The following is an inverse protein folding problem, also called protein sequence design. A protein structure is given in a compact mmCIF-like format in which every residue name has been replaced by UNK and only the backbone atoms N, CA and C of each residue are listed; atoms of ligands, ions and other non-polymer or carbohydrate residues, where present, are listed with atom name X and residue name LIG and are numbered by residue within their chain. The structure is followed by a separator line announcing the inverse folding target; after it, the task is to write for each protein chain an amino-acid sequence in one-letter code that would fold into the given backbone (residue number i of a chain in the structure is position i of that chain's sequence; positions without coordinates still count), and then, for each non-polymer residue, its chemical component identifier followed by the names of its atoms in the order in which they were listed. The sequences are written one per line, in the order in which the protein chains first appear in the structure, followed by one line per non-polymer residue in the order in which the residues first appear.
data_IF_845021661338
#
_entry.id   IF_845021661338
#
_cell.length_a   1.000
_cell.length_b   1.000
_cell.length_c   1.000
_cell.angle_alpha   90.00
_cell.angle_beta   90.00
_cell.angle_gamma   90.00
#
_symmetry.space_group_name_H-M   'P 1'
#
loop_
_entity.id
_entity.type
_entity.pdbx_description
1 polymer ?
#
# COMPACT_ATOMS: atom_id res chain seq x y z
N UNK A 1 -11.51 12.56 15.69
CA UNK A 1 -10.81 12.54 13.89
C UNK A 1 -11.93 13.65 12.80
N UNK A 2 -10.93 14.36 12.06
CA UNK A 2 -11.63 15.39 10.94
C UNK A 2 -10.93 14.66 9.82
N UNK A 3 -11.98 13.85 9.41
CA UNK A 3 -11.49 13.08 7.69
C UNK A 3 -11.85 14.23 6.81
N UNK A 4 -12.34 15.32 6.58
CA UNK A 4 -12.12 16.28 5.69
C UNK A 4 -10.63 17.35 6.00
N UNK A 5 -10.54 17.27 6.94
CA UNK A 5 -9.01 18.02 7.54
C UNK A 5 -7.77 16.74 7.22
N UNK A 6 -7.96 15.67 7.45
CA UNK A 6 -7.36 14.81 6.52
C UNK A 6 -6.83 14.84 5.30
N UNK A 7 -7.82 14.58 4.42
CA UNK A 7 -8.21 14.75 3.09
C UNK A 7 -7.60 15.92 2.73
N UNK A 8 -7.77 16.81 3.09
CA UNK A 8 -6.98 18.36 2.56
C UNK A 8 -5.98 18.36 2.74
N UNK A 9 -5.61 17.78 3.80
CA UNK A 9 -3.75 17.71 4.36
C UNK A 9 -3.09 17.09 3.38
N UNK A 10 -3.50 15.78 2.95
CA UNK A 10 -3.05 14.67 2.28
C UNK A 10 -2.78 15.61 0.57
N UNK A 11 -4.03 16.26 0.23
CA UNK A 11 -3.72 16.16 -0.94
C UNK A 11 -3.04 17.47 -1.13
N UNK A 12 -2.99 18.38 -0.12
CA UNK A 12 -1.71 19.49 -0.41
C UNK A 12 -0.64 19.05 -0.21
N UNK A 13 0.11 18.07 0.48
CA UNK A 13 1.19 17.31 0.81
C UNK A 13 1.73 16.92 -0.63
N UNK A 14 0.69 16.25 -1.17
CA UNK A 14 1.01 15.64 -2.71
C UNK A 14 0.92 16.45 -3.61
N UNK A 15 0.87 17.65 -3.18
CA UNK A 15 0.76 18.75 -4.32
C UNK A 15 2.09 19.35 -4.13
N UNK A 16 2.59 19.65 -3.20
CA UNK A 16 3.46 20.19 -2.44
C UNK A 16 5.02 19.53 -2.78
N UNK A 17 4.64 18.39 -2.73
CA UNK A 17 5.62 17.20 -2.82
C UNK A 17 6.04 17.28 -4.51
N UNK A 18 4.77 17.20 -5.43
CA UNK A 18 5.51 16.78 -6.50
C UNK A 18 5.48 18.68 -7.22
N UNK A 19 5.07 19.81 -6.98
CA UNK A 19 5.81 20.82 -7.27
C UNK A 19 7.62 20.45 -6.53
N UNK A 20 7.70 19.87 -5.60
CA UNK A 20 9.13 20.44 -5.51
C UNK A 20 10.29 19.43 -6.70
N UNK A 21 9.42 18.25 -6.50
CA UNK A 21 11.05 17.11 -6.62
C UNK A 21 10.28 16.48 -8.25
N UNK A 22 8.75 16.77 -8.93
CA UNK A 22 8.35 16.32 -10.13
C UNK A 22 7.26 17.29 -10.73
N UNK A 23 7.18 18.59 -10.85
CA UNK A 23 6.22 19.41 -11.09
C UNK A 23 5.63 18.74 -12.57
N UNK A 24 5.78 18.17 -13.47
CA UNK A 24 5.56 17.72 -14.57
C UNK A 24 5.94 15.57 -14.30
N UNK A 25 5.16 15.66 -13.03
CA UNK A 25 5.47 14.05 -13.14
C UNK A 25 4.07 13.17 -12.88
N UNK A 26 3.78 11.86 -13.47
CA UNK A 26 2.70 11.65 -13.45
C UNK A 26 2.37 10.78 -11.65
N UNK A 27 1.37 10.79 -10.88
CA UNK A 27 1.65 9.11 -9.94
C UNK A 27 1.45 7.68 -10.95
N UNK A 28 1.49 7.46 -10.17
CA UNK A 28 2.17 5.54 -10.88
C UNK A 28 1.81 5.04 -9.58
N UNK A 29 0.90 4.29 -9.69
CA UNK A 29 -0.19 3.43 -8.59
C UNK A 29 -0.39 1.87 -9.04
N UNK A 30 0.42 0.84 -8.48
CA UNK A 30 -0.28 -0.52 -8.05
C UNK A 30 -1.57 -0.70 -7.92
N UNK A 31 -2.75 -1.14 -8.59
CA UNK A 31 -3.81 -0.89 -8.52
C UNK A 31 -4.13 -2.19 -8.14
N UNK A 32 -4.83 -2.62 -6.64
CA UNK A 32 -4.88 -4.26 -6.00
C UNK A 32 -6.32 -4.38 -6.02
N UNK A 33 -7.25 -3.32 -6.47
CA UNK A 33 -8.43 -3.39 -5.63
C UNK A 33 -8.65 -3.34 -4.08
N UNK A 34 -7.71 -2.96 -3.93
CA UNK A 34 -8.02 -2.94 -2.08
C UNK A 34 -8.02 -1.59 -1.73
N UNK A 35 -8.31 -0.75 -0.42
CA UNK A 35 -9.06 0.28 0.07
C UNK A 35 -7.85 1.33 -0.15
N UNK A 36 -6.21 0.63 0.18
CA UNK A 36 -5.13 1.45 0.32
C UNK A 36 -4.99 2.04 -1.32
N UNK A 37 -4.85 1.21 -1.84
CA UNK A 37 -4.32 1.36 -3.81
C UNK A 37 -5.60 2.39 -4.03
N UNK A 38 -6.82 2.37 -4.02
CA UNK A 38 -8.07 2.57 -4.17
C UNK A 38 -7.67 4.18 -3.47
N UNK A 39 -7.75 4.78 -2.27
CA UNK A 39 -7.61 5.48 -1.72
C UNK A 39 -6.58 6.75 -2.04
N UNK A 40 -5.18 5.99 -2.68
CA UNK A 40 -4.35 6.77 -2.35
C UNK A 40 -4.44 7.15 -4.29
N UNK A 41 -4.70 6.41 -5.10
CA UNK A 41 -5.14 6.95 -6.47
C UNK A 41 -6.48 8.09 -6.80
N UNK A 42 -7.41 8.07 -5.80
CA UNK A 42 -8.00 9.18 -5.89
C UNK A 42 -7.93 10.55 -5.24
N UNK A 43 -6.96 10.69 -4.00
CA UNK A 43 -6.20 11.19 -3.37
C UNK A 43 -4.69 11.98 -4.44
N UNK A 44 -4.38 10.77 -5.42
CA UNK A 44 -3.67 11.86 -6.42
C UNK A 44 -4.59 12.29 -7.30
N UNK A 45 -5.73 11.77 -7.93
CA UNK A 45 -6.52 12.44 -8.98
C UNK A 45 -7.03 13.44 -8.38
N UNK A 46 -7.16 13.45 -7.13
CA UNK A 46 -7.17 15.49 -6.01
C UNK A 46 -6.57 16.08 -6.40
N UNK A 47 -5.36 15.61 -6.23
CA UNK A 47 -4.27 16.30 -6.02
C UNK A 47 -3.92 17.32 -7.17
N UNK A 48 -3.79 16.17 -8.41
CA UNK A 48 -2.77 16.67 -9.39
C UNK A 48 -3.34 16.50 -10.64
N UNK A 49 -4.89 16.16 -10.54
CA UNK A 49 -5.53 16.05 -12.13
C UNK A 49 -5.45 14.47 -12.92
N UNK A 50 -6.99 13.79 -13.20
CA UNK A 50 -6.83 12.63 -13.35
C UNK A 50 -5.89 12.23 -14.75
N UNK A 51 -5.38 12.83 -15.45
CA UNK A 51 -4.85 12.88 -16.21
C UNK A 51 -3.41 12.35 -16.16
N UNK A 52 -3.00 12.53 -14.65
CA UNK A 52 -1.60 12.57 -14.05
C UNK A 52 -1.78 11.40 -12.92
N UNK A 53 -2.24 11.12 -13.38
CA UNK A 53 -2.50 9.37 -12.70
C UNK A 53 -2.26 8.35 -13.42
N UNK A 54 -1.52 7.25 -13.21
CA UNK A 54 -1.68 5.90 -13.95
C UNK A 54 -1.86 5.11 -12.66
N UNK A 55 -2.79 4.23 -12.75
CA UNK A 55 -3.42 2.63 -12.43
C UNK A 55 -2.03 1.91 -13.20
N UNK A 56 -1.97 1.08 -12.27
CA UNK A 56 -1.38 -0.30 -12.83
C UNK A 56 -1.18 -1.74 -12.55
N UNK A 57 -2.62 -2.77 -12.76
CA UNK A 57 -3.04 -3.57 -12.53
C UNK A 57 -1.83 -4.82 -12.81
N UNK A 58 -1.74 -5.58 -11.66
CA UNK A 58 -0.63 -6.80 -12.00
C UNK A 58 -1.08 -7.83 -11.69
N UNK A 59 -2.02 -8.49 -11.92
CA UNK A 59 -2.34 -9.94 -11.91
C UNK A 59 -1.27 -11.12 -12.08
N UNK A 60 -1.24 -11.74 -10.82
CA UNK A 60 -0.44 -12.85 -10.72
C UNK A 60 -0.98 -14.30 -11.34
N UNK A 61 -0.63 -15.16 -11.46
CA UNK A 61 -1.85 -16.62 -11.81
C UNK A 61 -2.81 -16.76 -10.90
N UNK A 62 -3.47 -16.94 -12.04
CA UNK A 62 -4.86 -17.58 -11.04
C UNK A 62 -5.94 -15.96 -10.33
N UNK A 63 -5.05 -14.81 -10.51
CA UNK A 63 -5.51 -13.32 -9.69
C UNK A 63 -6.44 -12.92 -11.02
N UNK A 64 -7.53 -12.45 -10.51
CA UNK A 64 -8.27 -11.37 -11.46
C UNK A 64 -7.94 -9.72 -11.18
N UNK A 65 -8.31 -8.77 -11.69
CA UNK A 65 -8.02 -7.66 -11.52
C UNK A 65 -9.01 -7.42 -10.06
N UNK A 66 -9.31 -8.05 -9.58
CA UNK A 66 -10.21 -7.51 -7.90
C UNK A 66 -11.11 -6.18 -8.08
N UNK A 67 -10.99 -5.86 -9.09
CA UNK A 67 -12.39 -4.64 -9.41
C UNK A 67 -11.55 -3.21 -9.69
N UNK A 68 -10.17 -3.34 -10.10
CA UNK A 68 -8.72 -2.94 -10.15
C UNK A 68 -8.95 -1.55 -10.90
N UNK A 69 -9.75 -2.23 -12.56
CA UNK A 69 -10.50 -1.54 -13.76
C UNK A 69 -11.24 -0.58 -13.26
N UNK A 70 -12.30 -1.11 -13.00
CA UNK A 70 -13.41 -0.18 -12.15
C UNK A 70 -13.53 0.64 -11.56
N UNK A 71 -12.22 0.43 -10.37
CA UNK A 71 -11.97 1.97 -9.61
C UNK A 71 -10.89 2.76 -10.49
N UNK A 72 -9.95 2.49 -11.66
CA UNK A 72 -10.04 3.37 -12.40
C UNK A 72 -10.62 3.96 -13.55
N UNK A 73 -11.77 3.05 -14.03
CA UNK A 73 -12.83 4.02 -14.39
C UNK A 73 -13.45 5.01 -13.94
N UNK A 74 -13.85 4.78 -12.84
CA UNK A 74 -14.86 5.45 -12.08
C UNK A 74 -14.21 6.92 -11.34
N UNK A 75 -12.71 6.43 -11.07
CA UNK A 75 -11.83 8.00 -10.88
C UNK A 75 -11.09 8.48 -11.96
N UNK A 76 -12.04 8.05 -13.04
CA UNK A 76 -11.33 8.60 -14.72
C UNK A 76 -9.88 9.10 -15.15
N UNK A 77 -8.97 7.87 -14.24
CA UNK A 77 -7.62 7.67 -14.78
C UNK A 77 -7.33 6.93 -15.48
N UNK A 78 -5.94 6.70 -16.10
CA UNK A 78 -5.66 5.21 -17.08
C UNK A 78 -5.05 4.48 -16.19
N UNK A 79 -5.27 3.36 -16.84
CA UNK A 79 -5.85 1.91 -16.05
C UNK A 79 -4.49 0.90 -17.47
N UNK A 80 -3.72 0.54 -16.61
CA UNK A 80 -2.59 -0.49 -17.53
C UNK A 80 -3.02 -2.04 -16.85
N UNK A 81 -3.10 -2.92 -17.56
CA UNK A 81 -3.04 -3.99 -17.14
C UNK A 81 -1.84 -4.88 -17.55
N UNK A 82 -1.05 -5.32 -16.95
CA UNK A 82 0.50 -6.03 -16.99
C UNK A 82 0.37 -6.78 -16.16
N UNK A 83 -0.10 -8.11 -16.93
CA UNK A 83 -0.09 -9.56 -15.59
C UNK A 83 1.74 -9.62 -15.64
N UNK A 84 2.09 -10.68 -14.42
CA UNK A 84 3.33 -10.77 -14.06
C UNK A 84 3.36 -12.26 -13.95
N UNK A 85 2.60 -13.09 -14.11
CA UNK A 85 2.39 -14.07 -14.01
C UNK A 85 3.15 -14.99 -14.63
N UNK A 86 3.76 -15.06 -15.90
CA UNK A 86 4.88 -15.44 -16.86
C UNK A 86 6.41 -14.55 -15.84
N UNK A 87 6.74 -13.56 -15.37
CA UNK A 87 7.93 -13.20 -14.65
C UNK A 87 7.64 -14.21 -13.29
N UNK A 88 6.46 -14.13 -13.14
CA UNK A 88 7.28 -14.78 -11.66
C UNK A 88 6.86 -16.38 -11.30
N UNK A 89 6.30 -16.99 -12.84
CA UNK A 89 6.61 -18.48 -12.93
C UNK A 89 8.33 -18.66 -13.01
N UNK A 90 9.34 -17.90 -13.99
CA UNK A 90 10.14 -18.23 -14.48
C UNK A 90 11.31 -17.53 -12.75
N UNK A 91 10.89 -16.79 -11.81
CA UNK A 91 11.39 -16.85 -10.92
C UNK A 91 11.57 -17.84 -9.93
N UNK A 92 10.14 -18.30 -9.93
CA UNK A 92 10.19 -19.91 -9.00
C UNK A 92 11.26 -20.68 -9.84
N UNK A 93 10.97 -20.96 -11.00
CA UNK A 93 12.09 -21.76 -11.31
C UNK A 93 13.27 -21.82 -11.42
N UNK A 94 13.96 -20.52 -10.96
CA UNK A 94 15.09 -19.93 -10.23
C UNK A 94 15.29 -21.76 -9.20
N UNK A 95 14.06 -21.72 -8.20
CA UNK A 95 13.86 -22.72 -6.89
C UNK A 95 14.22 -24.13 -7.01
N UNK A 96 14.57 -24.33 -8.62
CA UNK A 96 14.90 -26.02 -9.13
C UNK A 96 16.54 -25.71 -9.49
N UNK A 97 17.18 -24.79 -9.10
CA UNK A 97 18.29 -24.26 -9.15
C UNK A 97 19.11 -24.37 -8.00
N UNK A 98 18.34 -24.29 -6.80
CA UNK A 98 19.06 -23.65 -5.47
C UNK A 98 19.34 -24.97 -4.66
N UNK A 99 19.43 -25.72 -3.63
CA UNK A 99 20.07 -26.71 -3.20
C UNK A 99 18.60 -26.68 -2.39
N UNK A 100 18.27 -28.04 -1.65
CA UNK A 100 17.09 -28.28 -1.61
C UNK A 100 17.07 -27.67 -0.03
N UNK A 101 15.43 -26.99 0.20
CA UNK A 101 15.48 -26.56 1.41
C UNK A 101 15.32 -25.24 1.31
N UNK A 102 16.42 -24.62 0.62
CA UNK A 102 16.64 -23.16 0.89
C UNK A 102 15.65 -22.24 -0.04
N UNK A 103 14.81 -22.67 -0.82
CA UNK A 103 13.56 -21.69 -1.42
C UNK A 103 12.24 -21.85 -0.27
N UNK A 104 12.68 -21.22 0.46
CA UNK A 104 11.11 -20.81 1.66
C UNK A 104 10.10 -20.55 1.07
N UNK A 105 9.05 -20.62 1.77
CA UNK A 105 7.56 -20.07 1.46
C UNK A 105 7.66 -18.82 1.77
N UNK A 106 8.19 -18.30 2.55
CA UNK A 106 8.40 -16.57 2.39
C UNK A 106 8.99 -16.13 1.54
N UNK A 107 10.07 -16.30 0.78
CA UNK A 107 10.99 -16.72 -0.16
C UNK A 107 9.82 -16.38 -1.98
N UNK A 108 8.75 -17.09 -1.60
CA UNK A 108 8.07 -17.99 -3.03
C UNK A 108 7.13 -16.46 -2.68
N UNK A 109 6.26 -16.25 -1.55
CA UNK A 109 5.60 -14.96 -1.32
C UNK A 109 6.16 -13.60 -1.81
N UNK A 110 7.47 -13.64 -1.53
CA UNK A 110 7.57 -12.29 -1.42
C UNK A 110 8.39 -11.76 -2.62
N UNK A 111 8.37 -13.00 -3.89
CA UNK A 111 8.67 -12.63 -5.19
C UNK A 111 7.74 -11.30 -5.76
N UNK A 112 5.96 -11.87 -5.83
CA UNK A 112 5.38 -11.12 -6.81
C UNK A 112 5.56 -10.22 -6.37
N UNK A 113 5.12 -9.39 -5.20
CA UNK A 113 5.22 -8.20 -4.62
C UNK A 113 6.77 -7.27 -5.59
N UNK A 114 7.60 -7.79 -4.99
CA UNK A 114 9.15 -7.31 -5.88
C UNK A 114 9.08 -7.35 -7.27
N UNK A 115 8.39 -8.51 -8.04
CA UNK A 115 8.17 -8.37 -9.65
C UNK A 115 7.04 -7.07 -9.92
N UNK A 116 5.61 -6.73 -9.39
CA UNK A 116 4.83 -5.62 -9.06
C UNK A 116 6.03 -4.19 -9.18
N UNK A 117 6.91 -3.92 -7.95
CA UNK A 117 7.47 -2.89 -8.24
C UNK A 117 8.76 -2.66 -9.31
N UNK A 118 9.24 -3.95 -9.62
CA UNK A 118 9.59 -3.71 -11.19
C UNK A 118 9.22 -3.50 -12.21
N UNK A 119 8.15 -3.65 -12.46
CA UNK A 119 6.73 -3.36 -13.49
C UNK A 119 6.56 -2.02 -13.26
N UNK A 120 6.23 -1.18 -11.95
CA UNK A 120 5.76 0.06 -11.77
C UNK A 120 6.69 1.01 -11.78
N UNK A 121 7.79 0.68 -11.37
CA UNK A 121 9.12 1.36 -12.17
C UNK A 121 9.39 1.22 -13.47
N UNK A 122 9.11 0.59 -14.29
CA UNK A 122 9.44 0.70 -15.56
C UNK A 122 8.45 1.49 -16.11
N UNK A 123 7.35 1.54 -16.05
CA UNK A 123 5.94 2.13 -16.13
C UNK A 123 6.20 3.79 -15.73
N UNK A 124 6.50 3.62 -14.04
CA UNK A 124 6.99 5.28 -13.87
C UNK A 124 8.06 5.85 -15.00
N UNK A 125 9.26 5.16 -14.94
CA UNK A 125 10.40 5.97 -16.45
C UNK A 125 9.34 6.40 -17.45
N UNK A 126 8.51 5.37 -18.10
CA UNK A 126 8.25 5.06 -19.33
C UNK A 126 6.97 6.75 -19.28
N UNK A 127 6.63 7.09 -18.68
CA UNK A 127 5.20 7.84 -18.34
C UNK A 127 6.10 9.21 -17.83
N UNK A 128 6.68 9.44 -17.73
CA UNK A 128 7.40 10.40 -16.55
C UNK A 128 7.00 10.54 -15.50
N UNK A 129 7.24 9.80 -14.43
CA UNK A 129 6.06 9.25 -13.11
C UNK A 129 7.19 8.51 -12.56
N UNK A 130 6.26 8.93 -10.63
CA UNK A 130 6.77 9.17 -9.56
C UNK A 130 6.24 7.74 -8.95
N UNK A 131 6.54 6.12 -8.45
CA UNK A 131 5.58 5.34 -7.93
C UNK A 131 5.19 5.71 -6.74
N UNK A 132 3.97 5.81 -6.28
CA UNK A 132 3.29 5.77 -5.40
C UNK A 132 3.56 4.77 -4.34
N UNK A 133 4.47 5.09 -2.78
CA UNK A 133 3.90 3.59 -2.14
C UNK A 133 2.23 3.79 -1.50
N UNK A 134 1.72 2.90 -1.52
CA UNK A 134 0.33 2.36 -0.64
C UNK A 134 -0.14 1.71 0.66
N UNK A 135 1.24 1.39 1.22
CA UNK A 135 1.27 1.15 2.62
C UNK A 135 0.80 2.04 3.57
N UNK A 136 0.34 1.63 4.61
CA UNK A 136 -0.45 2.70 5.07
C UNK A 136 0.45 2.12 6.86
N UNK A 137 0.37 3.57 7.70
CA UNK A 137 1.40 3.46 8.93
C UNK A 137 0.86 2.42 9.97
N UNK A 138 -0.34 1.44 9.86
CA UNK A 138 -0.77 0.33 10.66
C UNK A 138 0.35 -1.18 9.92
N UNK A 139 0.03 -0.89 8.39
CA UNK A 139 1.19 -2.21 8.33
C UNK A 139 2.36 -2.26 8.14
N UNK A 140 3.24 -0.72 7.86
CA UNK A 140 4.50 -0.25 8.27
C UNK A 140 5.25 -0.33 9.41
N UNK A 141 4.04 -0.58 10.35
CA UNK A 141 4.24 -0.32 12.17
C UNK A 141 4.79 -1.59 12.16
N UNK A 142 3.98 -2.65 12.28
CA UNK A 142 4.13 -3.93 12.39
C UNK A 142 4.95 -4.27 11.13
N UNK A 143 5.98 -3.74 10.35
CA UNK A 143 6.46 -4.67 8.97
C UNK A 143 5.68 -5.34 7.82
N UNK A 144 4.40 -5.53 7.74
CA UNK A 144 3.44 -6.12 7.31
C UNK A 144 3.28 -6.02 5.65
N UNK A 145 4.83 -5.75 5.30
CA UNK A 145 5.08 -5.40 4.01
C UNK A 145 6.54 -5.43 3.33
N UNK A 146 6.66 -6.22 2.11
CA UNK A 146 7.55 -6.40 1.37
C UNK A 146 8.98 -5.75 1.05
N UNK A 147 10.20 -5.79 1.86
CA UNK A 147 11.05 -4.97 1.81
C UNK A 147 11.65 -4.96 -0.21
N UNK A 148 12.03 -4.06 -0.27
CA UNK A 148 12.07 -3.81 -2.01
C UNK A 148 10.66 -4.33 -2.93
N UNK A 149 10.04 -4.66 -2.36
CA UNK A 149 8.43 -5.09 -2.86
C UNK A 149 7.76 -3.76 -2.72
N UNK A 150 6.13 -4.17 -2.23
CA UNK A 150 5.45 -3.18 -1.90
C UNK A 150 5.40 -1.83 -0.22
N UNK A 151 6.48 -2.33 -0.05
CA UNK A 151 6.72 -1.06 0.96
C UNK A 151 7.58 -0.28 0.07
N UNK A 152 8.29 -0.29 -1.45
CA UNK A 152 9.19 0.57 -2.07
C UNK A 152 8.11 1.56 -2.75
N UNK A 153 8.57 2.93 -2.75
CA UNK A 153 8.13 3.96 -3.68
C UNK A 153 8.99 5.37 -3.73
N UNK A 154 8.26 6.68 -4.53
CA UNK A 154 9.36 7.77 -4.27
C UNK A 154 8.44 8.26 -3.27
N UNK A 155 6.84 8.07 -3.09
CA UNK A 155 6.42 8.91 -2.21
C UNK A 155 5.15 8.37 -1.42
N UNK A 156 4.69 8.42 -0.19
CA UNK A 156 3.85 7.20 0.47
C UNK A 156 2.41 8.34 1.01
N UNK A 157 1.44 8.49 0.38
CA UNK A 157 0.56 9.66 0.41
C UNK A 157 -0.28 8.72 1.56
N UNK A 158 -0.46 7.69 2.21
CA UNK A 158 -0.88 6.88 3.29
C UNK A 158 0.38 6.54 4.62
N UNK A 159 1.71 6.78 4.19
CA UNK A 159 2.54 6.17 5.02
C UNK A 159 2.16 6.99 6.65
N UNK A 160 1.95 7.79 6.85
CA UNK A 160 1.84 8.33 8.34
C UNK A 160 -0.09 8.50 8.83
N UNK A 161 -0.60 7.65 8.13
CA UNK A 161 -2.06 7.37 8.25
C UNK A 161 -2.43 6.20 8.64
N UNK A 162 -3.19 5.82 9.83
CA UNK A 162 -3.36 4.51 10.58
C UNK A 162 -4.77 3.75 9.64
N UNK A 163 -4.95 2.81 9.54
CA UNK A 163 -6.10 2.35 8.68
C UNK A 163 -7.22 2.39 9.08
N UNK A 164 -7.98 2.90 10.04
CA UNK A 164 -8.87 3.93 10.38
C UNK A 164 -9.11 5.30 9.94
N UNK A 165 -8.04 6.37 9.85
CA UNK A 165 -8.04 6.94 8.87
C UNK A 165 -8.29 7.27 7.76
N UNK A 166 -7.61 6.28 6.86
CA UNK A 166 -7.75 5.82 5.56
C UNK A 166 -9.06 5.59 5.08
N UNK A 167 -9.71 4.60 5.69
CA UNK A 167 -11.40 4.33 5.51
C UNK A 167 -11.75 5.66 6.02
N UNK A 168 -11.81 6.70 6.54
CA UNK A 168 -12.33 7.63 7.15
C UNK A 168 -11.99 8.87 5.83
N UNK A 169 -10.83 9.05 5.13
CA UNK A 169 -10.51 9.70 4.16
C UNK A 169 -11.34 9.07 2.85
N UNK A 170 -11.55 7.76 2.51
CA UNK A 170 -12.16 7.28 1.55
C UNK A 170 -13.47 7.93 1.64
N UNK A 171 -14.24 7.64 2.78
CA UNK A 171 -15.27 8.21 2.49
C UNK A 171 -15.57 9.53 2.93
N UNK A 172 -14.90 10.22 2.95
CA UNK A 172 -14.74 11.87 2.56
C UNK A 172 -14.26 12.54 1.01
N UNK A 173 -13.66 11.11 0.81
CA UNK A 173 -13.33 11.40 -1.19
C UNK A 173 -14.65 11.04 -1.36
N UNK A 174 -16.27 10.31 -1.23
CA UNK A 174 -17.33 9.82 -1.66
C UNK A 174 -16.89 8.47 -2.68
N UNK A 175 -15.92 7.99 -1.97
CA UNK A 175 -15.25 6.15 -2.39
C UNK A 175 -17.13 5.80 -1.60
N UNK A 176 -17.30 4.75 -3.04
CA UNK A 176 -18.11 3.31 -2.32
C UNK A 176 -17.41 2.68 -1.48
N UNK A 177 -18.60 2.34 -0.13
CA UNK A 177 -17.99 1.84 1.00
C UNK A 177 -17.69 0.50 0.61
N UNK A 178 -18.53 -0.01 -0.52
CA UNK A 178 -17.60 -1.40 -0.80
C UNK A 178 -16.19 -1.79 -1.07
N UNK A 179 -15.51 -0.46 -1.88
CA UNK A 179 -14.28 -0.16 -2.08
C UNK A 179 -13.39 0.02 -0.85
N UNK A 180 -14.19 1.21 0.17
CA UNK A 180 -13.37 1.43 1.51
C UNK A 180 -13.21 0.36 3.08
N UNK A 181 -14.58 0.34 2.81
CA UNK A 181 -14.52 -0.91 3.70
C UNK A 181 -14.47 -2.44 3.84
N UNK A 182 -14.15 -2.97 2.61
CA UNK A 182 -13.08 -3.95 1.67
C UNK A 182 -12.26 -4.66 2.87
N UNK A 183 -12.66 -5.62 3.71
CA UNK A 183 -11.75 -6.63 4.90
C UNK A 183 -10.49 -6.56 3.93
N UNK A 184 -9.23 -6.15 5.09
CA UNK A 184 -7.80 -6.38 4.08
C UNK A 184 -7.57 -7.78 4.05
N UNK A 185 -7.06 -8.15 2.68
CA UNK A 185 -6.28 -9.81 2.71
C UNK A 185 -4.93 -9.20 1.56
N UNK A 186 -4.36 -9.97 1.40
CA UNK A 186 -3.22 -9.89 0.34
C UNK A 186 -3.64 -10.89 -0.81
N UNK A 187 -4.51 -10.76 -1.09
CA UNK A 187 -5.28 -11.32 -2.17
C UNK A 187 -5.05 -12.72 -2.91
N UNK A 188 -3.90 -13.31 -2.39
CA UNK A 188 -3.89 -14.80 -2.39
C UNK A 188 -4.85 -16.28 -1.91
N UNK A 189 -4.78 -16.84 -3.00
CA UNK A 189 -5.84 -17.80 -2.64
C UNK A 189 -6.18 -18.65 -1.42
N UNK A 190 -6.93 -18.88 -1.00
CA UNK A 190 -7.26 -19.50 -0.03
C UNK A 190 -6.28 -18.89 1.70
N UNK A 191 -5.85 -17.59 1.53
CA UNK A 191 -4.97 -17.01 2.48
C UNK A 191 -5.89 -16.36 3.63
N UNK A 192 -6.00 -16.00 4.59
CA UNK A 192 -6.90 -16.04 5.66
C UNK A 192 -6.70 -14.38 5.89
N UNK A 193 -7.52 -13.64 6.24
CA UNK A 193 -7.48 -12.22 6.71
C UNK A 193 -6.15 -11.76 7.00
N UNK A 194 -5.92 -10.13 7.20
CA UNK A 194 -4.79 -10.02 8.04
C UNK A 194 -5.06 -10.07 9.56
N UNK A 195 -5.81 -9.36 10.34
CA UNK A 195 -6.22 -9.72 11.59
C UNK A 195 -6.27 -11.32 11.99
N UNK A 196 -6.50 -11.86 11.02
CA UNK A 196 -6.53 -13.20 11.31
C UNK A 196 -4.81 -13.56 11.92
N UNK A 197 -3.95 -13.55 10.83
CA UNK A 197 -2.75 -14.08 10.73
C UNK A 197 -1.91 -13.25 11.88
N UNK A 198 -2.21 -11.85 11.91
CA UNK A 198 -1.62 -11.00 12.92
C UNK A 198 -2.12 -11.64 14.57
N UNK A 199 -3.60 -12.18 14.61
CA UNK A 199 -4.18 -12.82 16.08
C UNK A 199 -4.69 -11.11 17.02
N UNK A 200 -4.86 -9.88 16.26
CA UNK A 200 -5.55 -8.39 16.87
C UNK A 200 -5.92 -8.10 15.71
N UNK A 201 -7.19 -7.27 15.97
CA UNK A 201 -7.65 -6.23 14.78
C UNK A 201 -6.80 -4.95 14.95
N UNK A 202 -7.01 -4.21 13.38
CA UNK A 202 -6.48 -3.44 13.33
C UNK A 202 -6.71 -2.10 13.90
N UNK A 203 -8.17 -2.12 14.48
CA UNK A 203 -8.59 -1.21 15.46
C UNK A 203 -7.91 -0.95 16.96
N UNK A 204 -7.52 -2.05 17.36
CA UNK A 204 -6.44 -2.68 18.29
C UNK A 204 -4.90 -1.80 18.30
N UNK A 205 -4.26 -2.40 16.32
CA UNK A 205 -3.50 -1.44 16.34
C UNK A 205 -3.45 -0.17 16.21
N UNK A 206 -4.61 0.58 15.42
CA UNK A 206 -4.39 2.11 15.68
C UNK A 206 -4.43 2.65 16.75
N UNK A 207 -5.25 2.00 17.84
CA UNK A 207 -5.56 2.64 19.09
C UNK A 207 -3.80 2.97 19.43
N UNK A 208 -3.69 1.80 19.40
CA UNK A 208 -2.21 1.59 19.94
C UNK A 208 -0.72 2.60 19.56
N UNK A 209 -0.96 2.65 18.77
CA UNK A 209 0.02 3.37 17.74
C UNK A 209 -0.47 4.81 17.75
N UNK A 210 -1.94 5.54 17.85
CA UNK A 210 -2.25 6.76 18.13
C UNK A 210 -2.21 7.34 19.77
N UNK A 211 -2.79 6.10 20.37
CA UNK A 211 -3.01 6.40 22.02
C UNK A 211 -2.27 5.94 23.13
N UNK A 212 -1.27 4.86 22.46
CA UNK A 212 -0.61 4.12 23.10
C UNK A 212 -1.35 3.07 24.10
N UNK A 213 -2.32 3.03 23.69
CA UNK A 213 -3.33 2.41 24.36
C UNK A 213 -3.50 0.89 24.10
N UNK A 214 -3.09 -0.96 24.62
CA UNK A 214 -3.96 -1.76 24.18
C UNK A 214 -3.94 -2.43 25.52
N UNK A 215 -5.32 -2.94 26.29
CA UNK A 215 -5.94 -3.54 27.06
C UNK A 215 -5.22 -4.82 27.73
N UNK A 216 -4.93 -5.73 26.49
CA UNK A 216 -4.36 -6.88 26.21
C UNK A 216 -3.08 -6.85 26.46
N UNK A 217 -2.17 -7.48 27.42
CA UNK A 217 -0.79 -7.61 27.14
C UNK A 217 -0.20 -8.19 26.40
N UNK A 218 -0.48 -9.30 26.16
CA UNK A 218 0.20 -10.37 25.26
C UNK A 218 -0.49 -9.45 23.65
N UNK A 219 -1.36 -8.96 23.37
CA UNK A 219 -1.21 -8.32 22.21
C UNK A 219 0.24 -6.93 22.40
N UNK A 220 -0.21 -6.44 23.23
CA UNK A 220 0.93 -5.39 23.11
C UNK A 220 1.99 -5.99 23.43
N UNK A 221 2.46 -7.09 23.53
CA UNK A 221 3.82 -7.43 23.59
C UNK A 221 4.27 -8.01 22.43
N UNK A 222 2.87 -8.25 21.45
CA UNK A 222 3.39 -8.60 20.10
C UNK A 222 3.42 -7.87 18.86
N UNK A 223 2.69 -7.16 19.26
CA UNK A 223 3.05 -5.75 18.22
C UNK A 223 4.38 -4.79 18.58
N UNK A 224 4.49 -5.01 19.90
CA UNK A 224 5.91 -4.42 19.99
C UNK A 224 7.28 -5.24 19.55
N UNK A 225 6.98 -7.00 19.30
CA UNK A 225 7.82 -7.54 19.15
C UNK A 225 7.90 -7.52 17.37
N UNK A 226 6.51 -7.33 16.87
CA UNK A 226 6.60 -6.95 15.28
C UNK A 226 7.40 -6.15 14.88
N UNK A 227 6.70 -4.63 15.77
CA UNK A 227 7.59 -3.34 15.20
C UNK A 227 9.22 -3.37 15.66
N UNK A 228 9.93 -3.66 16.68
CA UNK A 228 11.03 -4.07 16.90
C UNK A 228 11.64 -4.83 15.92
N UNK A 229 11.21 -6.06 15.31
CA UNK A 229 11.70 -6.69 14.21
C UNK A 229 12.27 -6.56 13.18
N UNK A 230 11.14 -5.30 12.74
CA UNK A 230 10.72 -4.90 11.19
C UNK A 230 11.39 -3.27 11.24
N UNK A 231 11.46 -2.84 12.33
CA UNK A 231 11.91 -1.03 12.11
C UNK A 231 13.00 -1.03 11.10
N UNK A 232 13.86 -1.74 10.85
CA UNK A 232 15.14 -1.81 10.29
C UNK A 232 14.22 -1.64 8.80
N UNK A 233 13.29 -2.20 8.28
CA UNK A 233 12.58 -2.05 6.76
C UNK A 233 12.09 -0.52 6.29
N UNK A 234 11.97 0.33 7.49
CA UNK A 234 11.44 1.99 7.58
C UNK A 234 12.50 2.67 7.52
N UNK A 235 14.23 2.19 8.14
CA UNK A 235 14.92 2.76 8.24
C UNK A 235 15.73 2.79 6.62
N UNK A 236 15.82 1.72 6.20
CA UNK A 236 16.16 1.81 4.77
C UNK A 236 15.53 2.23 3.50
N UNK A 237 14.17 2.52 3.90
CA UNK A 237 13.68 3.03 2.76
C UNK A 237 13.27 4.27 2.91
N UNK A 238 13.40 4.72 3.53
CA UNK A 238 12.41 6.82 3.79
C UNK A 238 12.49 7.72 3.06
N UNK A 239 11.31 6.34 2.68
CA UNK A 239 10.16 7.12 1.72
C UNK A 239 9.52 8.45 2.57
N UNK A 240 9.78 9.51 1.92
CA UNK A 240 8.47 10.57 2.17
C UNK A 240 7.15 10.20 2.27
N UNK A 241 6.60 10.68 3.07
CA UNK A 241 4.98 9.98 3.52
C UNK A 241 4.77 11.12 4.36
N UNK A 242 3.15 11.49 4.13
CA UNK A 242 2.41 12.73 4.67
C UNK A 242 2.08 11.87 6.07
N UNK A 243 2.58 13.35 6.74
CA UNK A 243 2.17 12.59 8.69
C UNK A 243 1.32 13.69 9.06
N UNK A 244 0.00 13.32 9.41
CA UNK A 244 -1.32 14.55 9.95
C UNK A 244 -0.65 14.99 11.02
N UNK A 245 -1.08 16.49 11.03
CA UNK A 245 -1.36 16.88 12.58
C UNK A 245 -2.19 16.19 13.34
N UNK A 246 -1.69 15.41 14.47
CA UNK A 246 -2.62 14.50 15.27
C UNK A 246 -2.54 15.66 16.60
N UNK A 247 -3.28 16.23 17.28
CA UNK A 247 -3.41 16.52 18.32
C UNK A 247 -3.34 15.20 19.46
N UNK A 248 -2.17 15.16 19.94
CA UNK A 248 -1.99 14.22 21.40
C UNK A 248 -3.47 14.66 22.29
N UNK A 249 -4.21 14.16 22.26
CA UNK A 249 -5.10 14.30 23.41
C UNK A 249 -4.84 13.60 24.42
#
# INVERSE_FOLDING_TARGET
MDAQKLKTGCVDWIRAWFEKNGPRCCAVLGMSGGKDSTVAAALCAQALGRERVVGVAMPAEGQGLNGADEICEALGIRCLCLPIAGMAAEAEALATRMPEGVFSEQTRQNIPPRLRMTVLYAVAQSVNGMVANTCNLSEDYIGYATLFGDAAGSFAPLGGLCVREVRAIGHALGLPAAWVDKVPDDGLPCSAPDEEKFGFSYDTLDRYIREGICEDAAIREKIDGMHRRNLFKTEILHIPAYVPEVELL
#
